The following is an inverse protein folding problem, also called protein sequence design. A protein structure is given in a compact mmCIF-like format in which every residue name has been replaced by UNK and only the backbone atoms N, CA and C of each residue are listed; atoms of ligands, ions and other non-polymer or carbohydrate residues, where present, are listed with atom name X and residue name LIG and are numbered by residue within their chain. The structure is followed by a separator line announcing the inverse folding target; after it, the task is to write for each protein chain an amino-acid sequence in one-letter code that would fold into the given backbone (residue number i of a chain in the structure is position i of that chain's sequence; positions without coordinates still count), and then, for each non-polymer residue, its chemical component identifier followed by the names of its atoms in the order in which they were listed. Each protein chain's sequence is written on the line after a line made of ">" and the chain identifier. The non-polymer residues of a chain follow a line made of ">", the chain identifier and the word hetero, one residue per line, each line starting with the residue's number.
data_IF_615412748195
#
_entry.id   IF_615412748195
#
_cell.length_a   1.000
_cell.length_b   1.000
_cell.length_c   1.000
_cell.angle_alpha   90.00
_cell.angle_beta   90.00
_cell.angle_gamma   90.00
#
_symmetry.space_group_name_H-M   'P 1'
#
loop_
_entity.id
_entity.type
_entity.pdbx_description
1 polymer ?
#
# COMPACT_ATOMS: atom_id res chain seq x y z
N UNK A 1 39.61 0.24 6.92
CA UNK A 1 39.45 1.10 5.96
C UNK A 1 37.73 1.76 6.31
N UNK A 2 37.66 3.26 6.54
CA UNK A 2 36.98 3.40 6.95
C UNK A 2 36.22 4.19 5.84
N UNK A 3 34.95 3.63 5.61
CA UNK A 3 34.10 4.00 4.46
C UNK A 3 33.47 5.27 5.28
N UNK A 4 33.78 6.44 4.48
CA UNK A 4 33.54 7.39 4.21
C UNK A 4 31.92 7.56 4.27
N UNK A 5 31.29 7.66 5.30
CA UNK A 5 29.72 7.82 5.48
C UNK A 5 29.30 8.70 4.30
N UNK A 6 28.42 7.54 3.42
CA UNK A 6 27.98 8.32 2.26
C UNK A 6 26.59 8.82 2.59
N UNK A 7 26.94 10.22 3.12
CA UNK A 7 25.57 10.64 3.61
C UNK A 7 24.18 10.82 3.39
N UNK A 8 24.14 10.51 1.87
CA UNK A 8 23.10 10.12 1.22
C UNK A 8 22.12 8.82 1.69
N UNK A 9 23.32 7.89 1.83
CA UNK A 9 22.26 6.99 2.57
C UNK A 9 21.80 6.99 3.87
N UNK A 10 22.09 7.53 5.24
CA UNK A 10 21.77 7.76 6.14
C UNK A 10 20.39 9.35 6.16
N UNK A 11 20.49 9.94 4.77
CA UNK A 11 19.97 11.32 4.86
C UNK A 11 18.83 11.01 4.06
N UNK A 12 18.91 10.11 2.79
CA UNK A 12 17.76 9.99 1.62
C UNK A 12 17.08 8.77 1.70
N UNK A 13 18.41 7.56 1.49
CA UNK A 13 17.62 6.26 1.42
C UNK A 13 17.13 5.73 2.35
N UNK A 14 18.08 6.00 3.37
CA UNK A 14 17.19 5.18 4.87
C UNK A 14 15.45 5.47 5.40
N UNK A 15 15.89 6.82 5.68
CA UNK A 15 14.75 7.67 5.93
C UNK A 15 13.18 7.20 5.01
N UNK A 16 13.47 7.39 3.76
CA UNK A 16 12.64 7.14 2.71
C UNK A 16 11.82 5.49 2.53
N UNK A 17 13.28 4.54 2.76
CA UNK A 17 12.51 3.04 3.02
C UNK A 17 11.89 2.76 4.12
N UNK A 18 12.22 3.77 5.55
CA UNK A 18 11.53 3.46 6.61
C UNK A 18 9.90 4.36 6.55
N UNK A 19 10.08 5.44 5.91
CA UNK A 19 8.76 6.14 5.62
C UNK A 19 7.68 5.14 4.90
N UNK A 20 8.29 4.39 3.85
CA UNK A 20 7.61 3.50 2.63
C UNK A 20 6.86 2.68 3.73
N UNK A 21 8.04 2.23 4.42
CA UNK A 21 7.87 0.49 5.46
C UNK A 21 6.86 1.12 6.57
N UNK A 22 6.86 2.14 6.86
CA UNK A 22 6.08 2.19 8.11
C UNK A 22 4.58 2.94 7.47
N UNK A 23 3.80 3.33 6.01
CA UNK A 23 3.20 3.65 5.54
C UNK A 23 2.07 2.19 4.71
N UNK A 24 3.24 1.45 4.05
CA UNK A 24 3.28 -0.09 4.41
C UNK A 24 2.20 -1.00 5.23
N UNK A 25 3.00 -0.90 6.24
CA UNK A 25 2.24 -1.33 7.51
C UNK A 25 0.73 -1.00 8.08
N UNK A 26 0.85 0.72 7.94
CA UNK A 26 -0.35 1.07 8.24
C UNK A 26 -1.80 0.67 6.67
N UNK A 27 -1.29 1.03 5.77
CA UNK A 27 -2.47 0.26 4.94
C UNK A 27 -2.83 -0.87 4.86
N UNK A 28 -2.03 -1.92 5.51
CA UNK A 28 -1.99 -3.42 5.66
C UNK A 28 -2.82 -3.50 6.63
N UNK A 29 -2.79 -2.80 7.65
CA UNK A 29 -3.62 -2.89 9.11
C UNK A 29 -5.11 -2.77 8.58
N UNK A 30 -4.99 -1.27 8.08
CA UNK A 30 -6.55 -1.02 7.73
C UNK A 30 -7.23 -1.60 7.14
N UNK A 31 -6.44 -2.21 5.80
CA UNK A 31 -6.67 -3.09 4.75
C UNK A 31 -7.72 -4.66 6.08
N UNK A 32 -6.44 -5.31 6.27
CA UNK A 32 -7.77 -6.44 7.17
C UNK A 32 -8.17 -5.77 8.28
N UNK A 33 -8.26 -4.63 9.27
CA UNK A 33 -9.64 -4.29 9.66
C UNK A 33 -10.81 -3.96 8.98
N UNK A 34 -10.97 -3.35 7.87
CA UNK A 34 -11.94 -2.70 7.10
C UNK A 34 -12.83 -4.35 6.39
N UNK A 35 -11.93 -5.13 5.87
CA UNK A 35 -12.59 -6.45 5.75
C UNK A 35 -12.82 -7.25 6.72
N UNK A 36 -12.13 -7.20 7.93
CA UNK A 36 -12.73 -8.25 8.72
C UNK A 36 -14.02 -7.73 9.43
N UNK A 37 -14.08 -6.32 10.26
CA UNK A 37 -15.41 -5.86 9.89
C UNK A 37 -16.55 -5.99 9.33
N UNK A 38 -15.79 -5.98 7.90
CA UNK A 38 -17.14 -5.75 6.96
C UNK A 38 -17.52 -7.73 6.92
N UNK A 39 -16.66 -8.28 6.91
CA UNK A 39 -16.90 -10.18 7.25
C UNK A 39 -18.00 -10.17 7.90
N UNK A 40 -17.78 -9.87 9.09
CA UNK A 40 -17.68 -10.16 11.18
C UNK A 40 -19.71 -9.53 10.89
N UNK A 41 -19.52 -8.50 10.51
CA UNK A 41 -20.87 -7.61 10.25
C UNK A 41 -21.74 -8.00 9.37
N UNK A 42 -21.44 -8.77 8.15
CA UNK A 42 -21.99 -9.57 7.04
C UNK A 42 -22.47 -10.72 7.91
N UNK A 43 -21.56 -11.40 8.22
CA UNK A 43 -21.91 -12.79 8.96
C UNK A 43 -22.56 -12.86 10.48
N UNK A 44 -22.75 -12.00 10.60
CA UNK A 44 -23.92 -11.63 11.94
C UNK A 44 -25.65 -11.20 11.43
N UNK A 45 -25.62 -10.67 10.68
CA UNK A 45 -26.87 -10.32 10.18
C UNK A 45 -27.62 -11.84 10.19
N UNK A 46 -27.52 -12.64 9.26
CA UNK A 46 -28.47 -13.45 9.48
C UNK A 46 -28.51 -14.49 10.87
N UNK A 47 -27.61 -14.18 11.57
CA UNK A 47 -27.65 -15.04 13.41
C UNK A 47 -28.72 -14.05 13.97
N UNK A 48 -28.57 -12.48 13.82
CA UNK A 48 -29.25 -12.18 14.76
C UNK A 48 -30.86 -12.06 13.97
N UNK A 49 -31.01 -11.90 12.64
CA UNK A 49 -32.70 -12.88 12.16
C UNK A 49 -33.24 -14.01 12.55
N UNK A 50 -32.34 -14.87 12.82
CA UNK A 50 -32.66 -16.44 13.21
C UNK A 50 -32.58 -16.05 14.78
N UNK A 51 -31.96 -15.46 15.82
CA UNK A 51 -32.01 -15.19 17.10
C UNK A 51 -33.54 -14.86 17.60
N UNK A 52 -33.60 -13.30 16.84
CA UNK A 52 -34.45 -12.30 17.48
C UNK A 52 -36.25 -12.86 16.77
N UNK A 53 -36.02 -14.20 16.54
CA UNK A 53 -37.98 -14.67 15.96
C UNK A 53 -38.96 -14.12 16.75
N UNK A 54 -38.48 -13.67 18.06
CA UNK A 54 -39.69 -13.55 18.89
C UNK A 54 -39.71 -11.89 19.24
N UNK A 55 -39.24 -10.79 18.22
CA UNK A 55 -39.21 -9.15 18.40
C UNK A 55 -38.44 -9.28 16.74
N UNK A 56 -39.54 -8.65 15.56
CA UNK A 56 -39.39 -9.04 14.24
C UNK A 56 -38.77 -7.61 14.21
N UNK A 57 -39.10 -6.35 14.90
CA UNK A 57 -39.16 -5.25 14.88
C UNK A 57 -37.40 -4.70 15.10
N UNK A 58 -37.00 -5.63 16.50
CA UNK A 58 -35.38 -5.34 17.22
C UNK A 58 -34.92 -6.10 15.82
N UNK A 59 -34.63 -7.40 15.50
CA UNK A 59 -34.42 -8.15 14.49
C UNK A 59 -34.04 -7.15 12.81
N UNK A 60 -35.03 -6.75 12.65
CA UNK A 60 -35.09 -5.50 11.50
C UNK A 60 -34.08 -4.42 11.86
N UNK A 61 -33.91 -3.99 12.93
CA UNK A 61 -33.29 -2.61 13.29
C UNK A 61 -31.88 -2.90 13.67
N UNK A 62 -31.62 -4.06 13.96
CA UNK A 62 -30.19 -4.95 14.09
C UNK A 62 -29.40 -4.68 13.10
N UNK A 63 -29.86 -5.91 12.38
CA UNK A 63 -30.01 -6.07 10.74
C UNK A 63 -29.38 -4.91 9.68
N UNK A 64 -30.72 -3.66 9.83
CA UNK A 64 -30.03 -2.38 9.48
C UNK A 64 -29.03 -1.96 9.64
N UNK A 65 -28.23 -2.14 10.71
CA UNK A 65 -26.86 -0.99 11.27
C UNK A 65 -25.95 -2.00 10.67
N UNK A 66 -26.62 -3.62 11.02
CA UNK A 66 -25.04 -4.38 10.34
C UNK A 66 -24.93 -4.12 8.89
N UNK A 67 -25.81 -4.03 8.28
CA UNK A 67 -26.08 -4.00 6.27
C UNK A 67 -25.41 -2.54 6.44
N UNK A 68 -25.62 -1.38 7.24
CA UNK A 68 -25.41 -0.30 6.89
C UNK A 68 -23.37 -0.02 7.14
N UNK A 69 -23.42 -0.60 8.71
CA UNK A 69 -21.86 -1.13 8.37
C UNK A 69 -21.00 -1.59 7.37
N UNK A 70 -21.64 -2.58 6.74
CA UNK A 70 -21.01 -3.17 5.16
C UNK A 70 -20.74 -2.47 4.82
N UNK A 71 -21.97 -1.79 4.08
CA UNK A 71 -21.88 -0.96 3.20
C UNK A 71 -21.01 0.45 3.24
N UNK A 72 -20.87 1.11 4.36
CA UNK A 72 -20.08 1.84 4.93
C UNK A 72 -18.59 1.42 4.93
N UNK A 73 -18.19 0.71 5.60
CA UNK A 73 -16.91 -0.04 5.44
C UNK A 73 -16.33 -0.57 4.18
N UNK A 74 -16.94 -1.00 2.69
CA UNK A 74 -17.11 -1.90 1.80
C UNK A 74 -16.62 -0.11 0.88
N UNK A 75 -17.24 0.58 1.16
CA UNK A 75 -17.00 1.97 0.82
C UNK A 75 -15.23 3.03 0.81
N UNK A 76 -15.39 2.81 2.17
CA UNK A 76 -14.12 2.88 2.84
C UNK A 76 -12.85 2.39 2.61
N UNK A 77 -12.88 0.86 2.02
CA UNK A 77 -12.37 0.18 1.68
C UNK A 77 -12.04 0.50 -0.01
N UNK A 78 -12.75 0.84 -0.54
CA UNK A 78 -12.76 1.18 -2.35
C UNK A 78 -12.00 2.67 -2.24
N UNK A 79 -12.76 3.11 -1.70
CA UNK A 79 -12.48 4.70 -1.53
C UNK A 79 -10.91 4.99 -1.32
N UNK A 80 -10.19 4.27 -0.46
CA UNK A 80 -9.09 4.78 0.31
C UNK A 80 -8.20 3.65 -0.66
N UNK A 81 -8.60 2.65 -1.05
CA UNK A 81 -7.84 1.45 -1.85
C UNK A 81 -6.14 1.28 -0.87
N UNK A 82 -7.26 0.57 0.14
CA UNK A 82 -5.87 0.23 1.40
C UNK A 82 -4.65 -0.74 0.87
N UNK A 83 -5.54 -2.19 -0.02
CA UNK A 83 -4.79 -2.83 -0.29
C UNK A 83 -3.51 -2.38 -1.93
N UNK A 84 -4.22 -1.60 -2.29
CA UNK A 84 -3.23 -1.47 -3.74
C UNK A 84 -1.98 -0.50 -3.05
N UNK A 85 -2.26 0.45 -2.15
CA UNK A 85 -1.63 1.35 -0.94
C UNK A 85 -0.13 0.39 -0.76
N UNK A 86 -0.53 -0.57 0.23
CA UNK A 86 -0.08 -1.12 0.76
C UNK A 86 0.74 -2.16 0.71
N UNK A 87 0.75 -2.66 -0.86
CA UNK A 87 1.31 -3.06 -2.04
C UNK A 87 2.61 -2.39 -2.72
N UNK A 88 2.05 -1.21 -2.90
CA UNK A 88 2.82 -0.07 -4.01
C UNK A 88 3.96 0.03 -3.02
N UNK A 89 3.27 0.65 -2.10
CA UNK A 89 5.01 0.98 -0.57
C UNK A 89 5.69 -0.15 -0.48
N UNK A 90 5.06 -1.32 -0.17
CA UNK A 90 6.09 -2.11 -0.29
C UNK A 90 6.77 -3.21 -1.80
N UNK A 91 6.24 -2.57 -2.53
CA UNK A 91 7.22 -2.82 -3.42
C UNK A 91 8.56 -1.67 -3.73
N UNK A 92 7.95 -0.58 -3.33
CA UNK A 92 9.19 0.96 -3.32
C UNK A 92 10.43 0.03 -2.03
N UNK A 93 9.93 0.19 -1.18
CA UNK A 93 10.68 -0.57 0.26
C UNK A 93 11.48 -1.72 0.22
N UNK A 94 11.17 -2.40 -1.01
CA UNK A 94 11.60 -3.85 -1.53
C UNK A 94 12.63 -3.98 -2.83
N UNK A 95 12.52 -2.67 -3.60
CA UNK A 95 13.51 -1.94 -4.69
C UNK A 95 14.60 -0.70 -3.73
N UNK A 96 14.57 -0.51 -2.75
CA UNK A 96 15.26 0.17 -2.44
C UNK A 96 16.37 -0.34 -1.34
N UNK A 97 15.50 -1.43 -0.63
CA UNK A 97 16.71 -2.48 -0.13
C UNK A 97 17.12 -3.34 -0.55
N UNK A 98 16.76 -3.86 -2.36
CA UNK A 98 17.69 -4.31 -3.44
C UNK A 98 18.73 -3.40 -3.72
N UNK A 99 18.30 -2.23 -3.80
CA UNK A 99 19.55 -1.45 -4.37
C UNK A 99 20.97 -0.82 -3.40
N UNK A 100 20.56 -0.58 -2.08
CA UNK A 100 21.44 -0.46 -0.91
C UNK A 100 22.22 -1.98 -0.27
N UNK A 101 21.38 -3.15 -1.18
CA UNK A 101 22.20 -4.54 -1.04
C UNK A 101 22.96 -4.73 -1.53
N UNK A 102 22.69 -4.32 -3.06
CA UNK A 102 24.02 -4.44 -4.49
C UNK A 102 24.91 -3.56 -4.18
N UNK A 103 24.41 -2.08 -3.88
CA UNK A 103 25.65 -1.17 -3.33
C UNK A 103 26.69 -1.53 -2.21
N UNK A 104 26.08 -2.14 -1.36
CA UNK A 104 26.56 -2.50 0.02
C UNK A 104 27.82 -3.58 -0.22
N UNK A 105 27.51 -4.79 -1.12
CA UNK A 105 28.23 -5.40 -1.47
C UNK A 105 28.71 -5.59 -2.85
N UNK A 106 28.92 -4.44 -3.77
CA UNK A 106 29.46 -4.17 -5.05
C UNK A 106 28.66 -5.09 -5.91
N UNK A 107 27.89 -5.58 -5.40
CA UNK A 107 27.42 -6.72 -6.80
C UNK A 107 26.30 -5.81 -8.07
N UNK A 108 26.39 -6.00 -9.26
CA UNK A 108 25.23 -5.79 -9.77
C UNK A 108 26.38 -4.63 -10.99
N UNK A 109 24.94 -3.24 -10.70
CA UNK A 109 26.09 -2.32 -11.49
C UNK A 109 26.64 -1.71 -10.84
N UNK A 110 27.12 -2.14 -9.37
CA UNK A 110 28.09 -1.53 -9.11
C UNK A 110 29.48 -2.37 -8.71
N UNK A 111 29.51 -3.24 -9.41
CA UNK A 111 30.67 -3.97 -9.43
C UNK A 111 31.85 -3.48 -10.29
N UNK A 112 33.57 -3.66 -9.74
CA UNK A 112 34.43 -2.92 -10.13
C UNK A 112 34.46 -3.37 -11.50
N UNK A 113 34.69 -2.27 -12.51
CA UNK A 113 36.06 -1.15 -11.91
C UNK A 113 35.43 0.08 -11.47
N UNK A 114 34.39 0.27 -10.93
CA UNK A 114 33.86 1.71 -10.74
C UNK A 114 34.51 2.41 -9.26
N UNK A 115 34.95 3.30 -9.66
CA UNK A 115 35.70 4.23 -8.41
C UNK A 115 34.15 4.60 -7.55
N UNK A 116 34.96 4.69 -6.30
CA UNK A 116 33.48 4.78 -5.41
C UNK A 116 32.79 6.10 -5.41
N UNK A 117 33.58 7.07 -5.95
CA UNK A 117 32.35 8.20 -6.18
C UNK A 117 31.16 8.23 -7.71
N UNK A 118 31.56 7.52 -8.43
CA UNK A 118 31.16 7.29 -9.61
C UNK A 118 30.06 5.59 -8.79
N UNK A 119 30.37 5.17 -8.15
CA UNK A 119 29.49 4.35 -7.59
C UNK A 119 28.25 4.39 -6.54
N UNK A 120 29.01 5.72 -5.88
CA UNK A 120 27.73 6.63 -4.74
C UNK A 120 27.00 7.22 -5.86
N UNK A 121 27.34 8.25 -6.92
CA UNK A 121 26.66 9.03 -7.82
C UNK A 121 25.34 8.12 -7.87
N UNK A 122 25.93 6.66 -9.15
CA UNK A 122 24.69 5.86 -9.92
C UNK A 122 23.78 5.08 -8.84
N UNK A 123 23.85 5.51 -7.09
CA UNK A 123 22.87 4.76 -6.45
C UNK A 123 22.16 6.00 -6.21
N UNK A 124 22.22 6.99 -5.90
CA UNK A 124 21.63 8.10 -5.74
C UNK A 124 20.80 8.23 -7.22
N UNK A 125 20.98 8.32 -7.91
CA UNK A 125 20.89 8.50 -9.32
C UNK A 125 19.37 7.52 -9.40
N UNK A 126 20.19 5.84 -9.37
CA UNK A 126 19.05 4.93 -9.02
C UNK A 126 17.61 5.31 -8.23
N UNK A 127 18.03 5.66 -6.85
CA UNK A 127 17.39 5.50 -5.92
C UNK A 127 16.23 6.55 -6.22
N UNK A 128 16.33 8.21 -7.00
CA UNK A 128 16.10 9.12 -7.00
C UNK A 128 14.64 8.59 -8.23
N UNK A 129 15.28 7.93 -9.31
CA UNK A 129 14.52 7.49 -10.40
C UNK A 129 13.62 6.14 -10.00
N UNK A 130 13.82 5.40 -8.96
CA UNK A 130 13.27 4.80 -8.32
C UNK A 130 11.90 5.30 -7.76
N UNK A 131 12.06 6.36 -6.94
CA UNK A 131 11.19 7.29 -6.40
C UNK A 131 10.34 7.89 -7.28
N UNK A 132 10.70 8.43 -8.18
CA UNK A 132 9.97 9.37 -9.28
C UNK A 132 9.06 8.42 -9.97
N UNK A 133 10.02 6.80 -11.03
CA UNK A 133 8.68 6.25 -11.29
C UNK A 133 8.09 5.33 -10.56
N UNK A 134 8.15 5.45 -9.42
CA UNK A 134 7.57 4.24 -8.48
C UNK A 134 5.93 5.70 -8.31
N UNK A 135 6.24 6.70 -8.19
CA UNK A 135 5.13 7.71 -7.90
C UNK A 135 4.28 7.52 -9.16
N UNK A 136 5.09 8.02 -10.84
CA UNK A 136 4.34 8.04 -11.63
C UNK A 136 3.76 6.83 -12.11
N UNK A 137 4.28 5.75 -11.96
CA UNK A 137 3.01 3.98 -12.50
C UNK A 137 1.99 4.10 -11.58
N UNK A 138 2.27 4.61 -10.08
CA UNK A 138 1.24 4.42 -9.01
C UNK A 138 -0.24 5.32 -9.42
N UNK A 139 0.39 6.69 -10.18
CA UNK A 139 -0.48 7.76 -10.21
C UNK A 139 -1.31 7.22 -11.71
N UNK A 140 -0.90 7.02 -12.81
CA UNK A 140 -0.65 6.18 -13.79
C UNK A 140 -2.06 5.16 -13.77
N UNK A 141 -1.26 4.23 -12.65
CA UNK A 141 -2.88 3.16 -12.58
C UNK A 141 -4.33 3.63 -11.96
N UNK A 142 -3.92 4.32 -11.20
CA UNK A 142 -4.63 4.46 -10.17
C UNK A 142 -6.05 5.91 -11.34
N UNK A 143 -5.37 6.62 -12.30
CA UNK A 143 -6.02 7.44 -13.35
C UNK A 143 -6.28 6.50 -13.85
N UNK A 144 -6.07 5.05 -14.75
CA UNK A 144 -6.64 4.08 -15.65
C UNK A 144 -7.79 3.43 -15.02
N UNK A 145 -7.44 3.05 -13.36
CA UNK A 145 -8.67 2.22 -12.69
C UNK A 145 -9.81 3.72 -12.97
N UNK A 146 -10.14 4.67 -12.91
CA UNK A 146 -10.83 5.60 -12.42
C UNK A 146 -11.36 5.57 -14.22
N UNK A 147 -10.65 5.65 -15.27
CA UNK A 147 -11.97 6.02 -16.42
C UNK A 147 -12.26 5.14 -17.23
N UNK A 148 -11.92 3.85 -16.57
CA UNK A 148 -12.41 2.50 -17.22
C UNK A 148 -13.49 2.55 -16.21
N UNK A 149 -14.21 2.79 -14.94
CA UNK A 149 -15.30 3.07 -13.89
C UNK A 149 -16.13 3.81 -14.95
N UNK A 150 -15.58 4.91 -15.13
CA UNK A 150 -16.97 5.78 -15.84
C UNK A 150 -17.10 6.09 -17.03
N UNK A 151 -16.16 5.14 -17.93
CA UNK A 151 -16.70 4.55 -19.42
C UNK A 151 -17.76 2.95 -19.26
N UNK A 152 -17.21 2.55 -18.29
CA UNK A 152 -18.06 1.67 -17.67
C UNK A 152 -19.44 1.80 -17.54
N UNK A 153 -19.86 2.72 -16.66
CA UNK A 153 -21.22 3.68 -16.25
C UNK A 153 -22.03 4.34 -17.41
N UNK A 154 -21.23 4.70 -18.49
CA UNK A 154 -21.82 5.60 -19.78
C UNK A 154 -22.44 4.80 -21.02
N UNK A 155 -22.42 3.26 -20.65
CA UNK A 155 -22.94 2.45 -21.80
C UNK A 155 -24.52 2.01 -21.34
N UNK A 156 -25.28 2.40 -22.09
CA UNK A 156 -26.54 2.28 -22.29
C UNK A 156 -26.74 0.81 -22.67
#
# INVERSE_FOLDING_TARGET
>A
MTTSSFAYLQRRLEPQEQWHNDKARWNKRLFYTVEVATLLAGAAIPVVNLWAVKDTYLAALLSAILGGIVVVAAAVGKLFKFHDNWLHYRAVVEALGREKELYSVGAGDYAAPLEEEARNRQLAERVENLLATGTSQFVATHQAAEKGTDNSVARP
#
